data_IF_336459077970
#
_entry.id   IF_336459077970
#
_cell.length_a   1.000
_cell.length_b   1.000
_cell.length_c   1.000
_cell.angle_alpha   90.00
_cell.angle_beta   90.00
_cell.angle_gamma   90.00
#
_symmetry.space_group_name_H-M   'P 1'
#
loop_
_entity.id
_entity.type
_entity.pdbx_description
1 polymer ?
#
# COMPACT_ATOMS: atom_id res chain seq x y z
N UNK A 1 21.06 -66.56 -35.99
CA UNK A 1 19.93 -66.33 -36.35
C UNK A 1 19.71 -65.58 -35.11
N UNK A 2 19.57 -64.20 -34.38
CA UNK A 2 19.65 -63.84 -32.93
C UNK A 2 18.32 -63.68 -32.88
N UNK A 3 17.89 -64.30 -32.11
CA UNK A 3 16.24 -63.79 -31.47
C UNK A 3 15.61 -62.63 -31.37
N UNK A 4 14.63 -62.65 -31.65
CA UNK A 4 13.57 -61.10 -31.82
C UNK A 4 13.35 -60.70 -30.04
N UNK A 5 14.42 -61.28 -29.24
CA UNK A 5 13.96 -60.55 -27.69
C UNK A 5 14.53 -59.75 -27.11
N UNK A 6 15.76 -59.25 -28.10
CA UNK A 6 16.78 -58.43 -27.36
C UNK A 6 16.65 -57.04 -28.07
N UNK A 7 15.94 -57.00 -28.88
CA UNK A 7 15.66 -55.56 -28.92
C UNK A 7 14.48 -54.63 -28.43
N UNK A 8 13.51 -55.16 -27.65
CA UNK A 8 12.41 -54.46 -26.56
C UNK A 8 13.12 -53.90 -25.40
N UNK A 9 14.44 -54.85 -24.85
CA UNK A 9 14.48 -53.93 -23.86
C UNK A 9 15.20 -53.08 -23.56
N UNK A 10 15.88 -52.19 -24.76
CA UNK A 10 16.42 -50.90 -24.57
C UNK A 10 15.76 -49.82 -25.15
N UNK A 11 14.48 -50.32 -25.96
CA UNK A 11 13.60 -49.32 -25.93
C UNK A 11 12.88 -48.68 -24.94
N UNK A 12 12.41 -49.57 -24.16
CA UNK A 12 12.01 -49.39 -22.71
C UNK A 12 12.33 -48.26 -21.81
N UNK A 13 13.52 -48.31 -21.58
CA UNK A 13 15.00 -47.94 -20.68
C UNK A 13 14.96 -46.39 -21.14
N UNK A 14 14.82 -46.14 -22.64
CA UNK A 14 15.18 -45.25 -23.26
C UNK A 14 13.81 -44.09 -23.49
N UNK A 15 12.53 -44.69 -23.13
CA UNK A 15 11.17 -44.08 -23.04
C UNK A 15 11.11 -43.40 -21.80
N UNK A 16 11.39 -44.42 -20.57
CA UNK A 16 11.48 -43.75 -19.16
C UNK A 16 12.20 -42.88 -18.64
N UNK A 17 13.86 -42.82 -19.02
CA UNK A 17 14.54 -41.86 -18.99
C UNK A 17 14.39 -40.55 -19.75
N UNK A 18 14.04 -40.37 -20.67
CA UNK A 18 13.12 -39.07 -21.61
C UNK A 18 11.81 -38.61 -20.84
N UNK A 19 11.20 -38.94 -20.35
CA UNK A 19 9.79 -38.98 -19.82
C UNK A 19 10.22 -38.61 -18.54
N UNK A 20 11.39 -38.84 -17.60
CA UNK A 20 11.56 -38.19 -16.69
C UNK A 20 12.09 -37.03 -16.68
N UNK A 21 13.19 -36.97 -17.82
CA UNK A 21 13.61 -35.66 -18.35
C UNK A 21 12.67 -34.50 -18.69
N UNK A 22 11.64 -35.34 -19.28
CA UNK A 22 10.17 -34.30 -19.57
C UNK A 22 9.32 -33.69 -18.45
N UNK A 23 9.74 -34.48 -17.65
CA UNK A 23 9.04 -34.03 -16.25
C UNK A 23 9.40 -32.86 -15.59
N UNK A 24 11.31 -33.36 -15.17
CA UNK A 24 11.98 -32.25 -14.66
C UNK A 24 12.25 -30.97 -15.50
N UNK A 25 12.23 -31.08 -16.45
CA UNK A 25 12.08 -29.57 -17.38
C UNK A 25 11.12 -28.93 -17.61
N UNK A 26 9.79 -29.40 -17.19
CA UNK A 26 8.43 -29.00 -17.05
C UNK A 26 8.31 -28.09 -15.74
N UNK A 27 9.58 -28.36 -14.44
CA UNK A 27 9.68 -27.84 -13.07
C UNK A 27 10.40 -26.36 -13.23
N UNK A 28 11.22 -25.57 -14.07
CA UNK A 28 11.25 -24.43 -14.00
C UNK A 28 10.24 -24.02 -13.56
N UNK A 29 9.93 -24.03 -12.54
CA UNK A 29 8.77 -23.22 -11.64
C UNK A 29 8.71 -21.41 -12.03
N UNK A 30 7.67 -21.33 -13.06
CA UNK A 30 7.94 -19.64 -13.30
C UNK A 30 8.05 -18.87 -11.84
N UNK A 31 8.87 -17.96 -11.77
CA UNK A 31 9.08 -16.98 -10.99
C UNK A 31 8.36 -15.70 -11.04
N UNK A 32 8.48 -14.76 -10.25
CA UNK A 32 9.00 -12.98 -10.89
C UNK A 32 9.91 -12.56 -9.94
N UNK A 33 10.44 -11.24 -10.24
CA UNK A 33 11.36 -10.53 -9.61
C UNK A 33 11.09 -9.00 -10.22
N UNK A 34 11.20 -8.38 -8.63
CA UNK A 34 10.26 -6.92 -8.37
C UNK A 34 11.52 -6.44 -9.18
N UNK A 35 10.66 -4.83 -9.95
CA UNK A 35 9.19 -4.44 -9.78
C UNK A 35 8.16 -5.47 -10.60
N UNK A 36 7.38 -5.83 -10.23
CA UNK A 36 6.36 -6.53 -11.32
C UNK A 36 5.41 -5.43 -12.03
N UNK A 37 5.37 -3.89 -11.89
CA UNK A 37 5.70 -3.55 -13.01
C UNK A 37 6.22 -2.28 -13.03
N UNK A 38 7.23 -1.88 -14.23
CA UNK A 38 8.21 -1.13 -13.64
C UNK A 38 7.42 0.47 -14.40
N UNK A 39 6.16 0.33 -14.55
CA UNK A 39 5.94 1.75 -14.43
C UNK A 39 5.45 3.10 -13.46
N UNK A 40 5.54 4.46 -13.67
CA UNK A 40 4.79 4.77 -12.35
C UNK A 40 3.83 4.43 -12.00
N UNK A 41 3.48 3.92 -10.57
CA UNK A 41 2.59 3.25 -9.91
C UNK A 41 3.16 3.27 -8.44
N UNK A 42 2.71 4.93 -7.52
CA UNK A 42 3.04 4.93 -6.05
C UNK A 42 1.70 4.97 -5.63
N UNK A 43 1.86 4.12 -4.13
CA UNK A 43 0.90 4.43 -3.42
C UNK A 43 -0.09 3.40 -3.39
N UNK A 44 0.60 2.20 -4.10
CA UNK A 44 -0.27 1.01 -4.34
C UNK A 44 -1.72 0.14 -3.49
N UNK A 45 -2.61 0.13 -3.51
CA UNK A 45 -3.61 -0.54 -3.46
C UNK A 45 -4.16 -1.86 -4.21
N UNK A 46 -3.96 -3.01 -3.33
CA UNK A 46 -4.84 -4.26 -4.30
C UNK A 46 -5.83 -5.29 -4.24
N UNK A 47 -7.06 -4.94 -4.47
CA UNK A 47 -8.48 -5.23 -4.59
C UNK A 47 -8.22 -6.79 -5.05
N UNK A 48 -8.92 -7.22 -4.49
CA UNK A 48 -8.99 -9.25 -4.91
C UNK A 48 -10.43 -9.09 -4.76
N UNK A 49 -11.02 -9.39 -6.34
CA UNK A 49 -12.48 -9.30 -6.38
C UNK A 49 -13.09 -10.12 -7.22
N UNK A 50 -13.68 -11.75 -7.28
CA UNK A 50 -14.17 -12.49 -8.15
C UNK A 50 -13.17 -13.00 -9.07
N UNK A 51 -12.02 -13.57 -8.13
CA UNK A 51 -10.76 -14.33 -8.48
C UNK A 51 -9.77 -13.64 -9.41
N UNK A 52 -9.97 -11.91 -9.71
CA UNK A 52 -8.95 -11.14 -10.36
C UNK A 52 -8.34 -10.16 -9.32
N UNK A 53 -7.50 -9.32 -9.66
CA UNK A 53 -6.48 -8.31 -8.42
C UNK A 53 -6.86 -7.33 -9.55
N UNK A 54 -7.11 -5.98 -8.47
CA UNK A 54 -7.31 -4.62 -9.32
C UNK A 54 -6.39 -3.73 -8.40
N UNK A 55 -5.28 -3.77 -9.08
CA UNK A 55 -4.12 -2.32 -8.44
C UNK A 55 -4.77 -1.33 -8.95
N UNK A 56 -4.45 -0.23 -7.73
CA UNK A 56 -4.83 1.42 -7.98
C UNK A 56 -3.85 2.06 -7.45
N UNK A 57 -3.48 3.02 -8.19
CA UNK A 57 -1.89 3.83 -8.15
C UNK A 57 -2.23 5.37 -8.47
N UNK A 58 -1.69 6.00 -7.28
CA UNK A 58 -1.50 7.53 -7.65
C UNK A 58 -1.30 7.99 -8.43
N UNK A 59 -1.63 9.16 -9.29
CA UNK A 59 -1.68 9.92 -10.65
C UNK A 59 -1.27 11.43 -10.00
N UNK A 60 -1.44 11.97 -9.15
CA UNK A 60 -1.05 13.52 -8.36
C UNK A 60 -1.72 14.35 -9.51
N UNK A 61 -0.93 15.28 -9.87
CA UNK A 61 -1.56 16.08 -11.13
C UNK A 61 -1.81 15.29 -12.28
N UNK A 62 -1.28 14.59 -12.43
CA UNK A 62 -1.33 13.57 -14.21
C UNK A 62 -2.30 13.10 -14.44
N UNK A 63 -3.24 12.84 -15.39
CA UNK A 63 -4.52 12.19 -15.99
C UNK A 63 -3.47 10.79 -16.92
N UNK A 64 -4.51 9.85 -16.50
CA UNK A 64 -4.69 8.55 -17.70
C UNK A 64 -5.05 8.85 -19.09
N UNK A 65 -4.18 8.04 -20.00
CA UNK A 65 -4.71 8.19 -21.42
C UNK A 65 -6.04 8.41 -21.71
N UNK A 66 -7.30 7.84 -20.86
CA UNK A 66 -8.66 8.14 -21.07
C UNK A 66 -9.03 9.42 -20.38
N UNK A 67 -7.96 10.59 -19.71
CA UNK A 67 -8.17 11.54 -19.16
C UNK A 67 -9.10 11.23 -17.66
N UNK A 68 -9.27 9.99 -16.81
CA UNK A 68 -9.22 9.50 -15.48
C UNK A 68 -8.22 10.00 -14.35
N UNK A 69 -8.31 9.77 -13.23
CA UNK A 69 -7.07 9.67 -11.98
C UNK A 69 -7.56 8.37 -11.49
N UNK A 70 -6.05 8.09 -11.15
CA UNK A 70 -5.58 7.16 -10.38
C UNK A 70 -5.52 5.48 -11.53
N UNK A 71 -4.58 5.70 -11.91
CA UNK A 71 -4.04 4.36 -12.59
C UNK A 71 -4.25 3.19 -12.39
N UNK A 72 -5.24 2.17 -13.09
CA UNK A 72 -5.63 0.89 -12.61
C UNK A 72 -4.93 0.02 -13.35
N UNK A 73 -4.82 -1.29 -12.97
CA UNK A 73 -3.66 -2.68 -12.99
C UNK A 73 -4.73 -3.55 -12.91
N UNK A 74 -5.10 -4.51 -13.68
CA UNK A 74 -5.38 -5.66 -13.49
C UNK A 74 -4.47 -6.88 -13.72
N UNK A 75 -4.62 -8.00 -12.77
CA UNK A 75 -4.29 -9.24 -12.93
C UNK A 75 -4.78 -10.66 -11.95
N UNK A 76 -4.72 -11.75 -12.51
CA UNK A 76 -4.65 -13.36 -12.14
C UNK A 76 -4.09 -13.55 -11.59
N UNK A 77 -2.84 -13.14 -10.50
CA UNK A 77 -1.64 -13.85 -10.59
C UNK A 77 -0.61 -12.77 -9.89
N UNK A 78 -0.74 -11.71 -9.45
CA UNK A 78 -0.16 -10.35 -8.73
C UNK A 78 0.99 -10.16 -9.67
N UNK A 79 1.67 -10.44 -10.61
CA UNK A 79 2.50 -10.41 -11.15
C UNK A 79 2.16 -10.11 -12.78
N UNK A 80 1.57 -10.78 -13.66
CA UNK A 80 1.41 -10.32 -15.07
C UNK A 80 0.29 -9.15 -15.09
N UNK A 81 0.61 -7.92 -15.03
CA UNK A 81 -0.61 -6.72 -14.57
C UNK A 81 -1.11 -6.18 -16.13
N UNK A 82 -2.09 -6.02 -16.41
CA UNK A 82 -2.63 -5.19 -17.34
C UNK A 82 -3.07 -3.84 -17.46
N UNK A 83 -2.68 -3.26 -17.79
CA UNK A 83 -3.34 -1.60 -17.96
C UNK A 83 -5.04 -1.49 -18.22
N UNK A 84 -5.79 -0.76 -17.11
CA UNK A 84 -7.23 -0.83 -17.11
C UNK A 84 -7.52 0.73 -17.70
N UNK A 85 -6.86 1.48 -17.58
CA UNK A 85 -7.70 2.97 -17.60
C UNK A 85 -7.48 3.81 -16.43
N UNK A 86 -8.07 4.59 -15.82
CA UNK A 86 -8.23 5.41 -14.93
C UNK A 86 -9.47 5.12 -13.76
N UNK A 87 -9.54 4.77 -12.61
CA UNK A 87 -10.35 4.60 -12.04
C UNK A 87 -11.57 6.05 -11.96
N UNK A 88 -10.95 7.22 -11.59
CA UNK A 88 -11.93 8.13 -10.68
C UNK A 88 -12.13 9.33 -12.05
N UNK A 89 -13.33 9.65 -12.37
CA UNK A 89 -13.62 10.67 -13.11
C UNK A 89 -13.35 11.59 -12.23
N UNK A 90 -12.61 13.15 -12.62
CA UNK A 90 -11.95 13.91 -12.42
C UNK A 90 -13.07 14.81 -11.80
N UNK A 91 -13.48 15.08 -10.45
CA UNK A 91 -14.59 15.84 -9.85
C UNK A 91 -14.17 17.36 -10.96
N UNK A 92 -15.47 17.87 -11.16
CA UNK A 92 -15.56 19.37 -10.87
C UNK A 92 -14.61 20.09 -10.39
N UNK A 93 -14.09 20.85 -10.81
CA UNK A 93 -13.46 22.33 -10.52
C UNK A 93 -12.26 21.41 -9.82
N UNK A 94 -11.65 20.42 -9.72
CA UNK A 94 -10.63 19.81 -9.39
C UNK A 94 -9.46 19.71 -10.08
N UNK A 95 -9.07 20.88 -11.47
CA UNK A 95 -8.40 21.10 -12.11
C UNK A 95 -7.33 21.87 -11.62
N UNK A 96 -6.19 21.14 -12.12
CA UNK A 96 -4.59 21.46 -11.09
C UNK A 96 -4.31 20.51 -9.92
N UNK A 97 -5.56 20.67 -9.52
CA UNK A 97 -5.37 19.49 -7.97
C UNK A 97 -4.74 18.18 -7.89
N UNK A 98 -4.13 17.84 -6.99
CA UNK A 98 -3.45 16.41 -6.88
C UNK A 98 -4.23 15.49 -6.06
N UNK A 99 -4.42 14.48 -6.55
CA UNK A 99 -4.85 12.94 -6.30
C UNK A 99 -4.28 11.76 -5.61
N UNK A 100 -4.00 10.87 -4.87
CA UNK A 100 -3.48 10.44 -4.24
C UNK A 100 -3.64 9.67 -3.45
N UNK A 101 -3.10 8.11 -3.04
CA UNK A 101 -3.35 7.07 -2.59
C UNK A 101 -5.16 6.64 -2.49
N UNK A 102 -5.25 5.61 -3.02
CA UNK A 102 -6.77 5.65 -3.38
C UNK A 102 -6.50 3.93 -2.95
N UNK A 103 -7.41 3.84 -2.01
CA UNK A 103 -8.35 2.24 -1.09
C UNK A 103 -9.30 2.15 -1.77
N UNK A 104 -9.47 1.20 -1.94
CA UNK A 104 -11.12 0.42 -2.59
C UNK A 104 -11.13 -0.46 -1.57
N UNK A 105 -13.28 -0.52 -0.94
CA UNK A 105 -13.36 -1.69 -0.32
C UNK A 105 -14.95 -2.12 -1.61
N UNK A 106 -15.33 -3.25 -1.00
CA UNK A 106 -16.68 -3.22 -1.41
C UNK A 106 -17.75 -3.73 -0.73
N UNK A 107 -18.52 -2.90 -0.80
CA UNK A 107 -19.99 -3.12 0.57
C UNK A 107 -21.41 -3.38 -0.19
N UNK A 108 -21.51 -4.60 -0.14
CA UNK A 108 -23.24 -4.15 -0.74
C UNK A 108 -23.57 -4.25 -2.00
N UNK A 109 -22.75 -4.60 -2.77
CA UNK A 109 -23.26 -4.49 -4.21
C UNK A 109 -22.56 -3.30 -4.59
N UNK A 110 -21.66 -2.22 -3.77
CA UNK A 110 -21.13 -1.05 -3.86
C UNK A 110 -19.71 -0.96 -4.16
N UNK A 111 -18.92 -0.50 -4.79
CA UNK A 111 -17.41 -0.14 -4.33
C UNK A 111 -17.08 0.79 -3.94
N UNK A 112 -16.69 1.27 -2.84
CA UNK A 112 -15.96 2.87 -2.31
C UNK A 112 -14.38 2.94 -2.34
N UNK A 113 -14.24 3.77 -3.04
CA UNK A 113 -12.83 4.35 -3.49
C UNK A 113 -12.55 5.22 -2.00
N UNK A 114 -11.72 5.48 -1.27
CA UNK A 114 -11.14 6.59 -0.51
C UNK A 114 -9.83 6.83 -1.09
N UNK A 115 -9.90 8.55 -1.21
CA UNK A 115 -8.33 9.02 -1.49
C UNK A 115 -8.08 10.36 -0.94
N UNK A 116 -7.32 10.90 -1.46
CA UNK A 116 -6.76 12.42 -1.00
C UNK A 116 -7.07 13.51 -1.93
N UNK A 117 -7.39 13.96 -1.95
CA UNK A 117 -7.76 15.44 -3.04
C UNK A 117 -6.85 16.67 -2.25
N UNK A 118 -6.21 17.43 -3.13
CA UNK A 118 -5.49 18.31 -2.39
C UNK A 118 -5.08 19.60 -3.54
N UNK A 119 -3.77 20.54 -3.00
CA UNK A 119 -2.82 21.37 -3.97
C UNK A 119 -1.79 21.85 -3.25
N UNK A 120 -0.59 20.87 -4.05
CA UNK A 120 0.43 20.58 -3.47
C UNK A 120 1.32 20.11 -2.92
N UNK A 121 2.16 18.71 -3.20
CA UNK A 121 3.20 17.75 -2.17
C UNK A 121 3.61 18.71 -1.44
N UNK A 122 4.68 19.61 -1.57
CA UNK A 122 6.01 20.15 -0.87
C UNK A 122 5.55 21.52 -0.79
N UNK A 123 5.44 21.98 0.02
CA UNK A 123 5.19 23.44 0.28
C UNK A 123 3.63 23.97 0.02
N UNK A 124 2.95 22.95 0.68
CA UNK A 124 1.39 23.35 0.13
C UNK A 124 0.71 24.03 0.92
N UNK A 125 -0.32 25.05 0.22
CA UNK A 125 -0.62 26.15 1.09
C UNK A 125 -2.34 25.92 1.24
N UNK A 126 -2.55 24.79 0.10
CA UNK A 126 -3.75 23.94 0.20
C UNK A 126 -3.82 22.92 0.51
N UNK A 127 -4.18 22.72 2.09
CA UNK A 127 -3.77 21.34 2.82
C UNK A 127 -5.63 20.13 1.72
N UNK A 128 -4.20 18.83 1.89
CA UNK A 128 -5.42 17.55 1.30
C UNK A 128 -6.66 17.42 2.43
N UNK A 129 -7.15 16.68 1.91
CA UNK A 129 -8.76 16.13 2.16
C UNK A 129 -8.98 14.97 1.80
N UNK A 130 -9.70 14.19 2.43
CA UNK A 130 -10.18 12.93 2.44
C UNK A 130 -11.81 12.57 1.69
N UNK A 131 -12.07 11.87 0.53
CA UNK A 131 -12.58 11.82 -0.17
C UNK A 131 -13.17 10.71 -0.31
N UNK A 132 -14.44 10.39 -0.83
CA UNK A 132 -15.08 9.01 -1.27
C UNK A 132 -16.25 9.09 -2.49
N UNK A 133 -15.39 8.03 -3.45
CA UNK A 133 -16.21 7.92 -4.55
C UNK A 133 -17.55 6.98 -4.90
N UNK A 134 -17.91 6.22 -5.42
CA UNK A 134 -19.08 5.38 -5.77
C UNK A 134 -18.60 4.16 -7.46
N UNK A 135 -18.70 2.96 -7.47
CA UNK A 135 -18.45 2.33 -8.96
C UNK A 135 -19.49 1.06 -8.60
N UNK A 136 -19.84 0.66 -9.86
CA UNK A 136 -20.70 -0.53 -9.72
C UNK A 136 -19.61 -1.91 -10.17
N UNK A 137 -19.03 -1.57 -10.64
CA UNK A 137 -17.36 -2.37 -11.19
C UNK A 137 -16.19 -1.96 -10.47
N UNK A 138 -15.24 -3.15 -10.43
CA UNK A 138 -13.56 -2.83 -9.62
C UNK A 138 -13.28 -1.91 -10.39
N UNK A 139 -12.82 -1.85 -11.24
CA UNK A 139 -12.02 -1.28 -11.92
C UNK A 139 -13.03 0.62 -12.65
N UNK A 140 -13.82 0.59 -11.83
CA UNK A 140 -14.50 2.33 -12.39
C UNK A 140 -15.60 2.31 -13.42
N UNK A 141 -15.69 3.12 -13.84
CA UNK A 141 -15.46 4.25 -13.38
C UNK A 141 -16.15 4.63 -11.89
N UNK A 142 -15.27 5.59 -11.29
CA UNK A 142 -15.72 5.99 -9.82
C UNK A 142 -16.26 7.29 -10.11
N UNK A 143 -17.57 7.56 -9.24
CA UNK A 143 -17.58 9.08 -9.11
C UNK A 143 -17.81 9.57 -7.33
N UNK A 144 -16.99 10.64 -7.65
CA UNK A 144 -17.19 11.43 -5.91
C UNK A 144 -18.57 11.68 -5.61
N UNK A 145 -18.69 11.34 -4.45
CA UNK A 145 -20.30 11.37 -3.73
C UNK A 145 -19.91 11.72 -2.47
N UNK A 146 -18.88 12.31 -1.56
CA UNK A 146 -18.47 13.08 -0.41
C UNK A 146 -17.12 12.85 -0.61
N UNK A 147 -17.06 14.18 0.59
CA UNK A 147 -15.72 15.13 1.40
C UNK A 147 -15.91 14.29 2.90
N UNK A 148 -14.67 13.62 3.33
CA UNK A 148 -14.72 13.11 4.37
C UNK A 148 -14.56 14.41 5.64
N UNK A 149 -15.22 14.94 6.44
CA UNK A 149 -14.91 16.30 6.79
C UNK A 149 -14.17 15.83 8.45
N UNK A 150 -12.80 16.52 8.52
CA UNK A 150 -12.38 16.70 9.44
C UNK A 150 -12.15 17.97 9.97
N UNK A 151 -12.79 18.53 10.30
CA UNK A 151 -12.61 20.26 10.85
C UNK A 151 -11.23 20.36 11.81
N UNK A 152 -11.22 19.63 12.20
CA UNK A 152 -9.97 19.91 13.34
C UNK A 152 -8.46 19.87 12.63
N UNK A 153 -9.01 19.52 11.58
CA UNK A 153 -7.00 19.21 10.80
C UNK A 153 -7.12 20.82 9.81
N UNK A 154 -6.15 21.07 9.33
CA UNK A 154 -5.60 21.58 7.82
C UNK A 154 -5.55 20.46 6.77
N UNK A 155 -5.06 19.27 7.04
CA UNK A 155 -4.26 18.71 6.15
C UNK A 155 -4.84 17.01 6.73
N UNK A 156 -5.13 16.17 5.84
CA UNK A 156 -5.74 14.54 5.80
C UNK A 156 -5.30 14.27 4.82
N UNK A 157 -4.87 13.00 4.65
CA UNK A 157 -4.70 11.91 3.55
C UNK A 157 -4.91 10.62 4.19
N UNK A 158 -4.62 9.39 2.83
CA UNK A 158 -4.07 8.35 3.54
C UNK A 158 -5.23 7.05 3.47
N UNK A 159 -6.37 7.24 3.38
CA UNK A 159 -7.70 6.88 4.09
C UNK A 159 -7.69 5.38 3.59
N UNK A 160 -7.60 4.22 5.17
CA UNK A 160 -7.76 3.22 4.86
C UNK A 160 -8.71 2.81 5.71
N UNK A 161 -10.12 2.53 4.91
CA UNK A 161 -11.34 1.80 5.50
C UNK A 161 -11.24 0.25 5.93
N UNK A 162 -11.47 0.12 7.22
CA UNK A 162 -11.56 -1.18 8.26
C UNK A 162 -12.44 -1.80 8.65
N UNK A 163 -13.01 -3.21 8.65
CA UNK A 163 -14.25 -3.39 8.95
C UNK A 163 -13.53 -4.40 10.15
N UNK A 164 -14.31 -3.97 11.35
CA UNK A 164 -13.88 -5.09 12.58
C UNK A 164 -14.90 -6.68 12.55
N UNK A 165 -14.49 -6.88 13.28
CA UNK A 165 -15.15 -8.71 13.38
C UNK A 165 -16.92 -8.18 13.93
N UNK A 166 -17.39 -6.99 14.46
CA UNK A 166 -18.49 -6.80 14.95
C UNK A 166 -19.63 -6.57 13.64
N UNK A 167 -18.60 -6.12 12.58
CA UNK A 167 -19.38 -5.49 11.50
C UNK A 167 -19.16 -3.76 11.20
N UNK A 168 -18.74 -3.49 12.24
CA UNK A 168 -18.56 -1.63 12.33
C UNK A 168 -16.97 -1.36 11.34
N UNK A 169 -16.90 -0.22 10.80
CA UNK A 169 -16.71 0.13 9.64
C UNK A 169 -15.48 1.22 11.00
N UNK A 170 -14.58 1.56 10.35
CA UNK A 170 -13.31 2.42 10.86
C UNK A 170 -12.68 2.64 9.40
N UNK A 171 -12.37 4.56 9.49
CA UNK A 171 -11.61 5.01 8.61
C UNK A 171 -10.05 5.26 9.23
N UNK A 172 -8.60 4.27 9.28
CA UNK A 172 -7.44 4.81 9.37
C UNK A 172 -6.78 5.84 8.40
N UNK A 173 -6.12 6.90 9.24
CA UNK A 173 -5.64 7.92 7.89
C UNK A 173 -4.82 9.05 8.85
N UNK A 174 -3.52 9.59 8.30
CA UNK A 174 -3.52 10.36 8.63
C UNK A 174 -3.50 11.69 8.69
N UNK A 175 -3.14 12.31 9.76
CA UNK A 175 -3.38 14.03 10.02
C UNK A 175 -2.03 14.75 10.40
N UNK A 176 -1.98 16.11 10.49
CA UNK A 176 -0.89 17.26 10.72
C UNK A 176 -1.05 17.00 12.44
N UNK A 177 -0.12 17.35 13.09
CA UNK A 177 0.22 17.61 14.59
C UNK A 177 1.34 18.52 14.51
N UNK A 178 1.00 19.63 15.41
CA UNK A 178 1.21 20.80 15.35
C UNK A 178 2.44 21.07 16.27
N UNK A 179 2.09 20.55 17.37
CA UNK A 179 2.32 20.36 18.51
C UNK A 179 3.71 19.49 18.87
N UNK A 180 4.44 19.62 20.50
CA UNK A 180 5.75 19.17 20.69
C UNK A 180 4.79 19.04 22.11
N UNK A 181 4.50 17.45 22.18
CA UNK A 181 4.11 17.00 23.90
C UNK A 181 4.70 15.66 24.09
N UNK A 182 4.98 15.90 25.41
CA UNK A 182 5.32 14.23 26.16
C UNK A 182 6.15 13.64 25.41
N UNK A 183 7.62 13.68 24.39
CA UNK A 183 8.04 13.63 23.62
C UNK A 183 7.51 13.49 22.67
N UNK A 184 6.54 13.85 21.78
CA UNK A 184 5.92 13.68 20.38
C UNK A 184 6.38 14.64 19.35
N UNK A 185 6.38 14.73 18.36
CA UNK A 185 6.95 15.72 17.33
C UNK A 185 6.05 16.29 16.53
N UNK A 186 6.11 17.20 16.06
CA UNK A 186 5.28 17.87 14.79
C UNK A 186 5.49 17.35 13.59
N UNK A 187 4.23 16.98 12.54
CA UNK A 187 4.39 16.08 11.65
C UNK A 187 3.03 15.40 11.43
N UNK A 188 3.09 14.57 10.21
CA UNK A 188 2.01 13.34 9.92
C UNK A 188 1.84 12.47 10.88
N UNK A 189 0.84 12.29 11.99
CA UNK A 189 0.63 10.87 12.84
C UNK A 189 -0.96 10.31 12.45
N UNK A 190 -0.92 9.66 12.61
CA UNK A 190 -2.33 8.37 12.34
C UNK A 190 -3.20 8.86 12.97
N UNK A 191 -4.54 8.40 12.86
CA UNK A 191 -5.54 8.62 13.57
C UNK A 191 -6.73 7.22 13.06
N UNK A 192 -7.54 7.04 14.06
CA UNK A 192 -8.98 5.89 13.71
C UNK A 192 -10.49 6.97 14.09
N UNK A 193 -10.77 6.49 13.16
CA UNK A 193 -12.33 7.04 13.90
C UNK A 193 -13.29 6.85 12.77
N UNK A 194 -14.69 6.32 13.25
CA UNK A 194 -15.77 5.54 13.07
C UNK A 194 -16.15 5.69 11.72
N UNK A 195 -16.72 5.01 10.81
CA UNK A 195 -17.50 5.43 9.90
C UNK A 195 -19.05 5.52 10.17
N UNK A 196 -19.84 6.05 10.55
CA UNK A 196 -21.05 6.10 10.54
C UNK A 196 -21.88 5.13 9.48
N UNK A 197 -21.29 5.58 8.14
CA UNK A 197 -21.86 4.69 6.74
C UNK A 197 -20.81 5.14 5.94
N UNK A 198 -20.60 4.71 4.77
CA UNK A 198 -19.33 4.57 4.05
C UNK A 198 -18.73 5.98 3.49
N UNK A 199 -19.92 6.86 3.66
CA UNK A 199 -19.88 8.34 3.44
C UNK A 199 -19.46 9.44 4.50
N UNK A 200 -19.50 9.04 5.88
CA UNK A 200 -19.39 9.84 6.48
C UNK A 200 -18.63 9.44 8.26
N UNK A 201 -18.14 10.28 8.66
CA UNK A 201 -17.14 10.15 9.52
C UNK A 201 -18.29 10.55 10.85
N UNK A 202 -17.50 9.74 12.39
CA UNK A 202 -18.68 9.99 14.02
C UNK A 202 -17.72 11.48 14.00
N UNK A 203 -16.57 11.52 13.60
CA UNK A 203 -16.25 13.47 14.02
C UNK A 203 -15.58 13.07 15.92
N UNK A 204 -14.97 11.83 15.80
CA UNK A 204 -14.91 11.12 17.26
C UNK A 204 -13.42 10.97 17.10
N UNK A 205 -12.55 10.95 16.52
CA UNK A 205 -11.42 10.22 16.15
C UNK A 205 -10.26 10.18 17.00
N UNK A 206 -9.81 9.04 17.21
CA UNK A 206 -8.64 8.74 18.30
C UNK A 206 -7.25 8.63 17.87
N UNK A 207 -6.46 9.10 18.56
CA UNK A 207 -4.48 8.96 18.45
C UNK A 207 -4.83 7.43 18.01
N UNK A 208 -4.02 7.14 16.82
CA UNK A 208 -3.18 5.90 16.85
C UNK A 208 -1.60 6.15 16.95
N UNK A 209 -1.53 6.83 16.41
CA UNK A 209 0.36 7.15 16.62
C UNK A 209 0.69 8.67 15.90
N UNK A 210 1.51 8.82 16.95
CA UNK A 210 2.24 10.12 16.62
C UNK A 210 3.98 10.24 16.40
N UNK A 211 4.79 10.91 15.67
CA UNK A 211 6.03 11.21 16.01
C UNK A 211 6.39 11.17 16.83
N UNK A 212 7.36 10.29 17.69
CA UNK A 212 9.06 10.77 18.34
C UNK A 212 10.30 10.02 17.85
N UNK A 213 9.98 9.33 17.17
CA UNK A 213 11.44 8.32 16.77
C UNK A 213 12.30 9.36 15.35
N UNK A 214 13.56 9.30 15.54
CA UNK A 214 14.33 9.98 14.65
C UNK A 214 14.22 9.56 12.91
N UNK A 215 13.88 8.38 13.21
CA UNK A 215 13.84 7.90 11.61
C UNK A 215 12.65 8.37 10.87
N UNK A 216 11.73 8.93 11.42
CA UNK A 216 10.15 9.37 10.41
C UNK A 216 10.79 10.72 10.73
N UNK A 217 11.95 11.32 10.25
CA UNK A 217 12.16 13.02 9.96
C UNK A 217 12.01 12.67 8.30
N UNK A 218 10.91 13.76 7.89
CA UNK A 218 10.31 13.84 6.53
C UNK A 218 11.48 14.52 6.20
N UNK A 219 11.89 15.99 7.24
CA UNK A 219 12.63 17.23 6.43
C UNK A 219 12.86 18.42 7.85
N UNK A 220 14.22 18.84 7.94
CA UNK A 220 14.80 19.61 8.77
C UNK A 220 14.07 21.17 7.81
N UNK A 221 13.67 22.22 9.49
CA UNK A 221 13.77 22.98 9.31
C UNK A 221 12.71 23.63 8.08
N UNK A 222 11.56 22.57 8.29
CA UNK A 222 11.02 23.08 6.75
C UNK A 222 9.27 24.02 7.21
N UNK A 223 9.93 24.44 6.15
CA UNK A 223 8.57 25.82 6.17
C UNK A 223 6.96 25.46 5.76
N UNK A 224 6.31 25.55 6.77
CA UNK A 224 5.03 25.16 6.33
C UNK A 224 4.01 26.17 6.03
N UNK A 225 3.59 26.46 5.14
CA UNK A 225 2.80 27.43 4.17
C UNK A 225 1.26 27.45 4.90
N UNK A 226 1.02 26.28 5.02
CA UNK A 226 -0.56 26.07 5.75
C UNK A 226 -0.34 26.12 7.47
N UNK A 227 0.86 26.82 7.68
CA UNK A 227 0.78 26.74 9.46
C UNK A 227 1.46 28.23 9.72
N UNK A 228 0.47 29.29 8.76
CA UNK A 228 0.99 30.62 8.76
C UNK A 228 2.35 30.87 8.22
N UNK A 229 3.16 29.88 7.43
CA UNK A 229 4.27 30.16 7.05
C UNK A 229 5.34 29.95 8.27
N UNK A 230 5.16 29.12 9.09
CA UNK A 230 5.72 29.03 10.61
C UNK A 230 6.50 27.85 9.89
N UNK A 231 8.62 27.85 10.59
CA UNK A 231 9.05 27.32 10.25
C UNK A 231 9.26 25.88 11.54
N UNK A 232 8.91 24.67 11.12
CA UNK A 232 9.37 23.46 12.04
C UNK A 232 10.68 23.08 11.97
N UNK A 233 11.61 22.63 13.34
CA UNK A 233 12.80 22.30 13.58
C UNK A 233 13.28 21.03 12.77
N UNK A 234 11.92 20.28 13.21
CA UNK A 234 11.61 18.89 12.23
C UNK A 234 10.38 18.56 11.86
N UNK A 235 10.47 18.28 10.94
CA UNK A 235 9.03 18.29 10.55
C UNK A 235 9.02 16.03 10.19
N UNK A 236 8.56 15.53 10.97
CA UNK A 236 7.78 13.80 10.37
C UNK A 236 7.02 13.60 9.95
N UNK A 237 6.60 12.30 9.71
CA UNK A 237 6.00 11.57 8.83
C UNK A 237 5.24 10.36 9.02
N UNK A 238 4.40 10.07 9.34
CA UNK A 238 3.75 8.81 9.87
C UNK A 238 2.34 9.20 8.82
N UNK A 239 2.47 7.77 7.62
CA UNK A 239 1.52 7.94 6.78
C UNK A 239 1.29 6.80 6.05
N UNK A 240 -0.12 6.25 5.29
CA UNK A 240 -0.27 5.30 4.81
C UNK A 240 -0.79 3.84 5.47
N UNK A 241 -1.44 4.49 6.43
CA UNK A 241 -1.55 3.25 7.46
C UNK A 241 -2.33 2.40 6.47
N UNK A 242 -2.29 0.76 7.01
CA UNK A 242 -2.79 -0.53 7.15
C UNK A 242 -2.95 -1.11 7.96
N UNK A 243 -4.42 -1.89 8.08
CA UNK A 243 -4.92 -2.15 9.48
C UNK A 243 -5.10 -3.54 9.18
N UNK A 244 -4.45 -4.62 9.97
CA UNK A 244 -4.72 -5.78 9.89
C UNK A 244 -5.11 -6.57 11.12
N UNK A 245 -5.75 -7.20 11.48
CA UNK A 245 -6.33 -8.18 13.05
C UNK A 245 -5.36 -9.29 12.82
N UNK A 246 -4.75 -9.68 14.27
CA UNK A 246 -3.95 -11.08 13.56
C UNK A 246 -3.63 -11.42 14.77
N UNK A 247 -4.06 -12.70 15.45
CA UNK A 247 -3.98 -13.40 16.53
C UNK A 247 -4.85 -12.44 17.65
N UNK A 248 -6.14 -11.75 17.52
CA UNK A 248 -6.68 -11.34 18.79
C UNK A 248 -6.24 -9.85 18.63
N UNK A 249 -4.83 -9.34 17.91
CA UNK A 249 -4.73 -7.75 18.01
C UNK A 249 -4.88 -7.23 16.63
N UNK A 250 -5.09 -5.97 16.87
CA UNK A 250 -5.07 -4.87 16.06
C UNK A 250 -3.21 -4.42 15.53
N UNK A 251 -2.76 -4.54 14.10
CA UNK A 251 -1.98 -4.31 13.93
C UNK A 251 -1.95 -3.00 12.61
N UNK A 252 -2.08 -2.12 13.43
CA UNK A 252 -1.65 -0.97 11.97
C UNK A 252 -0.27 -0.28 11.54
N UNK A 253 -0.23 -0.94 10.44
CA UNK A 253 1.02 -0.89 9.34
C UNK A 253 1.07 0.71 9.29
N UNK A 254 2.12 1.14 8.97
CA UNK A 254 2.46 2.44 8.55
C UNK A 254 3.57 2.81 7.58
N UNK A 255 3.96 4.02 7.02
CA UNK A 255 4.89 4.09 7.01
C UNK A 255 5.86 5.74 7.29
N UNK A 256 6.76 5.49 6.85
CA UNK A 256 7.62 6.76 7.82
C UNK A 256 8.89 7.12 7.29
N UNK A 257 9.64 8.35 7.43
CA UNK A 257 10.25 9.05 6.77
C UNK A 257 10.11 9.97 5.47
N UNK A 258 11.11 10.15 4.38
CA UNK A 258 10.85 11.05 3.35
C UNK A 258 10.81 10.19 2.38
N UNK A 259 9.77 10.07 1.65
CA UNK A 259 8.96 9.43 0.21
C UNK A 259 10.22 9.56 -0.64
N UNK A 260 10.92 11.07 -0.79
CA UNK A 260 11.78 11.16 -1.79
C UNK A 260 12.94 10.80 -1.25
N UNK A 261 13.17 9.74 -0.35
CA UNK A 261 14.48 9.54 -0.28
C UNK A 261 14.65 7.83 0.11
N UNK A 262 15.61 7.29 0.06
CA UNK A 262 15.93 5.64 0.43
C UNK A 262 15.38 5.61 1.70
N UNK A 263 15.24 6.38 2.87
CA UNK A 263 14.80 5.97 4.28
C UNK A 263 13.83 5.82 4.42
N UNK A 264 12.36 6.02 3.29
CA UNK A 264 11.14 5.65 3.42
C UNK A 264 11.13 4.44 3.87
N UNK A 265 10.16 3.59 4.70
CA UNK A 265 10.31 2.47 5.07
C UNK A 265 8.79 2.21 5.81
N UNK A 266 8.25 1.01 5.99
CA UNK A 266 7.00 0.18 6.50
C UNK A 266 7.64 -0.28 8.34
N UNK A 267 7.61 0.31 9.53
CA UNK A 267 6.60 -0.22 10.42
C UNK A 267 5.08 -0.41 10.97
N UNK A 268 5.21 -0.84 12.32
CA UNK A 268 3.81 -1.17 12.79
C UNK A 268 3.63 -0.41 13.91
N UNK A 269 2.08 -0.72 14.55
CA UNK A 269 2.26 -0.13 15.75
C UNK A 269 0.91 -1.41 16.35
N UNK A 270 0.82 -1.53 17.75
CA UNK A 270 0.06 -3.06 18.14
C UNK A 270 -1.00 -2.40 19.23
N UNK A 271 -2.15 -3.07 19.21
CA UNK A 271 -3.53 -2.71 20.02
C UNK A 271 -4.11 -4.22 20.66
N UNK A 272 -4.86 -4.03 21.61
CA UNK A 272 -5.82 -4.63 21.75
C UNK A 272 -7.09 -4.64 21.30
N UNK A 273 -7.56 -3.62 21.03
CA UNK A 273 -8.60 -2.58 20.88
C UNK A 273 -8.38 -1.78 19.42
N UNK A 274 -9.32 -1.89 18.45
CA UNK A 274 -9.72 -1.02 16.85
C UNK A 274 -8.68 0.25 17.12
N UNK A 275 -9.80 0.84 18.29
CA UNK A 275 -9.44 2.21 19.20
C UNK A 275 -8.04 2.50 19.93
N UNK A 276 -7.38 1.87 20.04
CA UNK A 276 -6.41 1.52 20.52
C UNK A 276 -6.32 1.37 22.02
N UNK A 277 -5.34 1.98 23.00
CA UNK A 277 -3.62 2.44 22.68
C UNK A 277 -3.10 1.58 21.67
N UNK A 278 -2.16 2.00 21.27
CA UNK A 278 -1.55 1.48 20.44
C UNK A 278 0.28 1.59 20.62
N UNK A 279 0.56 0.44 21.05
CA UNK A 279 1.60 0.14 21.00
C UNK A 279 3.10 0.73 20.08
N UNK A 280 4.15 1.35 19.80
CA UNK A 280 5.15 0.83 18.89
C UNK A 280 6.72 0.54 19.08
N UNK A 281 6.67 -0.33 20.32
CA UNK A 281 7.97 -0.58 21.11
C UNK A 281 8.54 -1.33 20.22
N UNK A 282 9.65 -0.77 20.25
CA UNK A 282 10.45 -1.62 19.00
C UNK A 282 10.89 -0.97 17.96
N UNK A 283 9.99 0.50 17.48
CA UNK A 283 9.96 1.40 16.70
C UNK A 283 11.77 1.86 16.58
N UNK A 284 12.46 2.35 17.49
CA UNK A 284 13.44 3.22 18.18
C UNK A 284 14.63 3.17 17.07
N UNK A 285 14.80 2.16 16.38
CA UNK A 285 15.60 1.89 15.18
C UNK A 285 16.07 1.74 13.87
N UNK A 286 14.20 1.86 13.77
CA UNK A 286 13.85 1.95 12.11
C UNK A 286 12.61 1.42 12.06
N UNK A 287 12.63 0.94 10.50
CA UNK A 287 11.07 0.34 9.96
C UNK A 287 11.49 -1.07 10.30
N UNK A 288 10.92 -1.53 10.52
CA UNK A 288 11.04 -3.44 11.27
C UNK A 288 10.02 -4.49 9.96
N UNK A 289 9.28 -3.59 9.20
CA UNK A 289 8.51 -4.69 8.07
C UNK A 289 9.47 -4.62 6.79
N UNK A 290 9.51 -2.97 6.05
CA UNK A 290 10.31 -2.64 4.45
C UNK A 290 11.22 -1.88 5.21
N UNK A 291 11.93 -1.57 4.86
CA UNK A 291 13.30 -0.62 4.31
C UNK A 291 14.25 -0.98 3.00
N UNK A 292 14.89 0.09 2.79
CA UNK A 292 15.87 -0.07 1.86
C UNK A 292 16.78 -1.17 1.75
N UNK A 293 17.29 -1.88 0.31
CA UNK A 293 18.15 -2.65 0.37
C UNK A 293 19.09 -1.85 -0.32
N UNK A 294 20.50 -1.72 0.27
CA UNK A 294 21.68 -0.75 -0.09
C UNK A 294 21.79 -1.26 -1.48
N UNK A 295 21.89 -0.32 -2.61
CA UNK A 295 21.91 -0.64 -3.71
C UNK A 295 21.30 -1.42 -5.03
N UNK A 296 20.21 -1.68 -4.50
CA UNK A 296 19.30 -2.55 -4.82
C UNK A 296 17.86 -1.99 -4.75
N UNK A 297 17.22 -1.54 -3.44
CA UNK A 297 16.05 -1.17 -3.40
C UNK A 297 15.90 -0.22 -2.34
N UNK A 298 15.26 0.84 -2.92
CA UNK A 298 15.18 2.47 -2.02
C UNK A 298 13.83 2.85 -1.96
N UNK A 299 13.40 3.24 -0.83
CA UNK A 299 12.67 3.76 -0.47
C UNK A 299 11.18 3.13 -0.17
N UNK A 300 11.01 1.63 0.10
CA UNK A 300 9.95 0.98 0.04
C UNK A 300 9.08 1.46 0.96
N UNK A 301 7.83 1.56 0.53
CA UNK A 301 6.53 2.11 1.13
C UNK A 301 5.50 2.08 0.58
N UNK A 302 3.83 2.60 1.47
CA UNK A 302 2.75 3.08 1.25
C UNK A 302 2.38 1.51 0.75
N UNK A 303 2.22 0.35 1.50
CA UNK A 303 1.79 -0.99 1.51
C UNK A 303 0.62 -1.17 1.39
N UNK A 304 0.13 -1.86 0.79
CA UNK A 304 -1.42 -2.88 0.98
C UNK A 304 -0.77 -4.47 1.15
N UNK A 305 -2.03 -4.93 1.79
CA UNK A 305 -2.16 -6.65 1.78
C UNK A 305 -2.93 -7.29 1.04
N UNK A 306 -2.88 -7.71 0.18
CA UNK A 306 -3.47 -9.19 -0.28
C UNK A 306 -3.55 -10.98 -0.08
N UNK A 307 -3.89 -11.58 -0.70
CA UNK A 307 -3.75 -12.54 -0.82
C UNK A 307 -3.25 -13.26 -1.89
N UNK A 308 -2.41 -14.46 -2.03
CA UNK A 308 -2.10 -15.34 -3.54
C UNK A 308 -3.44 -15.64 -4.16
N UNK A 309 -3.50 -16.15 -5.03
CA UNK A 309 -4.47 -16.28 -5.94
C UNK A 309 -5.07 -17.90 -5.09
N UNK A 310 -4.32 -19.13 -4.26
CA UNK A 310 -4.45 -19.88 -3.63
C UNK A 310 -5.49 -19.24 -2.28
N UNK A 311 -5.20 -18.30 -1.98
CA UNK A 311 -5.78 -17.80 -0.56
C UNK A 311 -4.92 -18.03 0.82
N UNK A 312 -3.78 -18.42 0.27
CA UNK A 312 -3.34 -19.17 1.14
C UNK A 312 -1.55 -18.29 2.03
N UNK A 313 -1.59 -17.17 1.39
CA UNK A 313 -0.55 -16.32 1.31
C UNK A 313 -0.47 -15.03 1.41
N UNK A 314 -0.23 -14.39 2.56
CA UNK A 314 -0.22 -12.78 2.40
C UNK A 314 0.67 -12.05 1.78
N UNK A 315 0.64 -11.46 1.08
CA UNK A 315 1.53 -10.63 -0.02
C UNK A 315 1.66 -8.69 0.64
N UNK A 316 2.27 -8.48 0.97
CA UNK A 316 2.85 -6.86 0.80
C UNK A 316 2.81 -6.38 -0.53
N UNK A 317 2.16 -5.89 -1.04
CA UNK A 317 2.23 -4.64 -2.25
C UNK A 317 2.57 -3.70 -1.84
N UNK A 318 3.59 -2.73 -2.78
CA UNK A 318 3.95 -1.82 -1.71
C UNK A 318 5.21 -0.87 -3.32
N UNK A 319 5.20 0.21 -3.06
CA UNK A 319 6.18 1.03 -4.16
C UNK A 319 7.39 0.92 -3.98
N UNK A 320 8.42 0.81 -4.43
CA UNK A 320 9.75 1.09 -4.49
C UNK A 320 10.43 2.15 -5.50
N UNK A 321 10.96 3.21 -5.29
CA UNK A 321 11.94 3.78 -6.47
C UNK A 321 12.75 3.27 -7.31
N UNK A 322 12.71 3.15 -8.98
CA UNK A 322 13.63 2.82 -9.76
C UNK A 322 15.02 3.01 -9.42
N UNK A 323 16.23 2.54 -9.82
CA UNK A 323 17.77 3.39 -9.69
C UNK A 323 17.74 4.91 -10.01
N UNK A 324 17.32 5.31 -10.59
CA UNK A 324 16.98 6.82 -11.09
C UNK A 324 16.22 7.75 -10.04
N UNK A 325 15.37 7.37 -9.46
CA UNK A 325 14.99 8.09 -8.34
C UNK A 325 13.73 8.95 -9.11
N UNK A 326 13.21 7.83 -10.17
CA UNK A 326 11.80 8.64 -11.16
C UNK A 326 10.95 8.26 -11.09
N UNK A 327 10.40 7.20 -11.07
CA UNK A 327 9.08 6.27 -10.78
C UNK A 327 9.53 5.09 -9.74
N UNK A 328 8.02 5.71 -8.96
CA UNK A 328 7.94 4.61 -7.64
C UNK A 328 7.57 3.54 -8.58
N UNK A 329 7.55 2.31 -8.19
CA UNK A 329 7.30 1.12 -9.39
C UNK A 329 6.35 -0.04 -8.45
N UNK A 330 5.89 -1.10 -8.70
CA UNK A 330 5.15 -1.96 -8.03
C UNK A 330 5.79 -2.91 -7.72
N UNK A 331 5.70 -3.27 -6.39
CA UNK A 331 6.35 -4.50 -6.13
C UNK A 331 5.78 -5.38 -5.05
N UNK A 332 5.68 -6.41 -4.96
CA UNK A 332 5.39 -7.42 -4.24
C UNK A 332 6.22 -8.44 -3.30
N UNK A 333 5.86 -8.76 -1.65
CA UNK A 333 6.60 -9.39 -1.25
C UNK A 333 6.02 -10.86 -0.20
N UNK A 334 6.38 -11.35 0.20
CA UNK A 334 5.29 -11.96 1.65
C UNK A 334 5.60 -11.61 2.39
N UNK A 335 4.27 -11.22 3.19
CA UNK A 335 4.33 -11.11 5.35
C UNK A 335 4.52 -12.60 5.64
N UNK A 336 5.24 -12.47 6.26
CA UNK A 336 5.77 -13.33 7.48
C UNK A 336 5.39 -12.83 8.93
N UNK A 337 4.50 -13.94 9.43
CA UNK A 337 4.04 -13.49 11.08
C UNK A 337 5.21 -14.18 12.07
N UNK A 338 5.90 -13.38 12.63
CA UNK A 338 7.30 -13.85 13.17
C UNK A 338 6.29 -13.81 14.45
N UNK A 339 7.38 -14.62 15.54
CA UNK A 339 7.30 -14.31 17.18
C UNK A 339 7.59 -13.12 17.75
N UNK A 340 8.63 -11.98 16.45
CA UNK A 340 8.76 -10.72 16.77
C UNK A 340 7.93 -9.80 16.25
N UNK A 341 6.72 -10.22 15.65
CA UNK A 341 6.20 -9.96 15.21
C UNK A 341 6.35 -9.88 13.29
N UNK A 342 5.54 -9.14 12.53
CA UNK A 342 4.95 -9.05 11.41
C UNK A 342 6.44 -8.46 10.63
N UNK A 343 7.05 -8.95 9.22
CA UNK A 343 8.56 -9.03 8.66
C UNK A 343 7.84 -9.32 7.45
N UNK A 344 8.49 -8.71 6.00
CA UNK A 344 8.62 -8.92 4.70
C UNK A 344 9.53 -9.70 4.58
N UNK A 345 9.26 -10.71 3.82
CA UNK A 345 10.10 -11.96 3.41
C UNK A 345 11.06 -11.11 2.03
N UNK A 346 11.59 -9.91 2.33
CA UNK A 346 12.29 -9.13 1.21
C UNK A 346 12.45 -7.61 1.95
N UNK A 347 12.73 -6.82 1.49
CA UNK A 347 12.01 -6.11 0.02
C UNK A 347 13.15 -7.38 -1.01
N UNK A 348 12.57 -7.84 -2.08
CA UNK A 348 13.42 -9.05 -2.90
C UNK A 348 13.89 -8.30 -4.03
N UNK A 349 14.77 -8.76 -5.13
CA UNK A 349 15.39 -7.95 -6.08
C UNK A 349 15.97 -9.22 -7.49
N UNK A 350 15.77 -10.12 -6.44
CA UNK A 350 16.15 -11.81 -7.06
C UNK A 350 14.79 -12.33 -7.25
N UNK A 351 15.08 -13.50 -8.60
CA UNK A 351 13.68 -14.68 -8.81
C UNK A 351 13.08 -15.21 -7.15
N UNK A 352 11.93 -14.82 -7.50
CA UNK A 352 11.03 -15.68 -6.43
C UNK A 352 9.71 -16.32 -7.02
N UNK A 353 9.55 -17.86 -5.74
CA UNK A 353 8.97 -18.21 -6.36
C UNK A 353 7.47 -17.60 -6.96
N UNK A 354 6.18 -17.68 -8.04
CA UNK A 354 5.08 -17.20 -8.04
C UNK A 354 3.93 -17.33 -6.69
N UNK A 355 3.32 -15.97 -6.77
CA UNK A 355 2.15 -16.30 -5.53
C UNK A 355 1.25 -17.46 -5.92
#
# INVERSE_FOLDING_TARGET
MPSRRHFLQQAASGLAALALHSQAARAAGRTYTNPVYAGQFPDPFVLRHQGRYYAFGTTGQGRTADGRIFTVLTSTNLVDWQPAGGALTPPEGATGADFWAPEVVYQQGTFYMYYSLGGGAIGASVGHRLHVATSKTPQGPYTQVARLDVPASKFTIDAHPFRDTDGQWYLFYARDFIDSDHGYRPGTGLVVDRLLDMTRLAGESRTVMRARHDWTVFEKNRLMPLYDNRTFAEWHTLEGPFVRRHAGKYYCFYSGANFLTPRYGVDYCVADSVLGPYSDAGAEQGPRVLHAVAGHVRGPGHHSHVLSPDGKTEYLVYHAWDPAMKERQLCIDKLAWTAQGPRCQGPTYTPQPLP
#
